data_IF_061283112783
#
_entry.id   IF_061283112783
#
_cell.length_a   1.000
_cell.length_b   1.000
_cell.length_c   1.000
_cell.angle_alpha   90.00
_cell.angle_beta   90.00
_cell.angle_gamma   90.00
#
_symmetry.space_group_name_H-M   'P 1'
#
loop_
_entity.id
_entity.type
_entity.pdbx_description
1 polymer ?
#
# COMPACT_ATOMS: atom_id res chain seq x y z
N UNK A 1 5.77 30.13 7.12
CA UNK A 1 5.65 29.00 6.98
C UNK A 1 4.51 28.77 7.73
N UNK A 2 3.33 28.77 7.13
CA UNK A 2 2.03 28.07 8.11
C UNK A 2 1.71 26.84 8.50
N UNK A 3 1.59 26.97 9.93
CA UNK A 3 2.05 26.14 11.24
C UNK A 3 1.12 24.77 10.51
N UNK A 4 1.01 23.76 9.69
CA UNK A 4 0.11 22.56 9.35
C UNK A 4 -0.33 22.30 10.88
N UNK A 5 -0.72 21.25 10.96
CA UNK A 5 -1.55 20.63 11.97
C UNK A 5 -2.19 19.01 11.87
N UNK A 6 -1.92 17.81 12.00
CA UNK A 6 -2.56 16.92 12.03
C UNK A 6 -3.30 16.32 13.41
N UNK A 7 -4.40 15.40 12.88
CA UNK A 7 -5.11 14.87 13.78
C UNK A 7 -4.55 13.41 14.24
N UNK A 8 -3.44 13.73 15.27
CA UNK A 8 -2.63 12.50 15.75
C UNK A 8 -2.99 13.07 17.63
N UNK A 9 -3.68 11.93 18.24
CA UNK A 9 -3.62 11.70 20.19
C UNK A 9 -3.30 10.51 20.15
N UNK A 10 -2.32 10.25 21.16
CA UNK A 10 -1.84 9.22 21.80
C UNK A 10 -3.43 8.31 22.44
N UNK A 11 -4.04 8.72 22.80
CA UNK A 11 -5.59 7.42 23.27
C UNK A 11 -5.92 7.11 21.91
N UNK A 12 -6.05 7.96 20.94
CA UNK A 12 -6.73 6.80 19.68
C UNK A 12 -5.48 5.93 19.52
N UNK A 13 -4.44 6.10 19.21
CA UNK A 13 -2.94 5.37 18.97
C UNK A 13 -3.10 4.07 20.16
N UNK A 14 -3.20 4.25 21.14
CA UNK A 14 -3.32 3.32 22.26
C UNK A 14 -4.68 2.60 21.99
N UNK A 15 -6.02 3.14 21.80
CA UNK A 15 -7.18 1.80 21.19
C UNK A 15 -6.66 1.41 20.32
N UNK A 16 -6.56 2.26 19.44
CA UNK A 16 -6.12 1.34 18.11
C UNK A 16 -4.70 0.29 18.05
N UNK A 17 -4.48 0.12 19.42
CA UNK A 17 -3.35 -0.96 19.56
C UNK A 17 -2.13 -0.77 18.84
N UNK A 18 -1.69 0.45 18.10
CA UNK A 18 -0.82 0.79 17.74
C UNK A 18 0.60 0.34 18.35
N UNK A 19 1.22 0.38 19.77
CA UNK A 19 2.11 0.41 20.46
C UNK A 19 2.22 -1.66 20.31
N UNK A 20 1.29 -1.93 20.32
CA UNK A 20 1.85 -3.85 19.62
C UNK A 20 3.24 -4.22 18.43
N UNK A 21 4.04 -4.56 19.50
CA UNK A 21 5.21 -4.93 18.24
C UNK A 21 5.11 -6.05 17.77
N UNK A 22 6.20 -7.15 17.43
CA UNK A 22 6.16 -8.65 17.41
C UNK A 22 6.76 -8.99 18.47
N UNK A 23 6.93 -10.44 18.71
CA UNK A 23 7.63 -11.08 20.29
C UNK A 23 9.24 -11.07 20.02
N UNK A 24 9.59 -11.07 21.29
CA UNK A 24 11.15 -10.75 21.49
C UNK A 24 12.24 -11.30 20.71
N UNK A 25 11.81 -12.72 19.98
CA UNK A 25 12.48 -13.28 18.89
C UNK A 25 12.80 -12.85 17.62
N UNK A 26 11.70 -12.60 17.03
CA UNK A 26 11.51 -11.66 15.54
C UNK A 26 11.87 -10.14 15.52
N UNK A 27 12.68 -9.81 16.28
CA UNK A 27 13.06 -7.92 16.46
C UNK A 27 14.37 -7.70 15.93
N UNK A 28 14.20 -6.93 15.04
CA UNK A 28 15.64 -6.05 14.90
C UNK A 28 16.60 -5.41 15.40
N UNK A 29 17.68 -5.87 16.14
CA UNK A 29 18.70 -4.95 16.97
C UNK A 29 18.51 -3.30 16.63
N UNK A 30 18.59 -3.07 15.28
CA UNK A 30 18.38 -1.50 14.81
C UNK A 30 17.21 -0.98 15.16
N UNK A 31 15.65 -1.34 15.79
CA UNK A 31 14.73 -0.90 15.98
C UNK A 31 15.07 -0.60 18.03
N UNK A 32 15.71 -1.00 18.48
CA UNK A 32 16.02 -0.72 19.81
C UNK A 32 15.91 1.00 20.56
N UNK A 33 16.09 2.09 19.30
CA UNK A 33 15.48 3.79 19.95
C UNK A 33 13.65 3.87 19.46
N UNK A 34 13.07 2.85 19.01
CA UNK A 34 12.34 2.75 19.02
C UNK A 34 11.17 2.25 19.68
N UNK A 35 11.58 1.57 20.48
CA UNK A 35 10.93 0.42 21.49
C UNK A 35 11.01 0.99 22.87
N UNK A 36 9.79 1.08 23.86
CA UNK A 36 9.68 1.77 24.94
C UNK A 36 10.20 0.42 26.04
N UNK A 37 9.49 -0.51 25.94
CA UNK A 37 9.61 -2.02 26.95
C UNK A 37 9.12 -3.30 26.50
N UNK A 38 9.26 -3.97 26.75
CA UNK A 38 9.16 -6.00 26.77
C UNK A 38 8.33 -5.77 27.53
N UNK A 39 6.91 -6.56 27.17
CA UNK A 39 6.01 -6.99 28.14
C UNK A 39 5.21 -8.53 28.10
N UNK A 40 5.31 -9.65 28.36
CA UNK A 40 4.74 -10.78 27.95
C UNK A 40 4.87 -11.66 27.09
N UNK A 41 6.76 -11.12 26.25
CA UNK A 41 7.65 -11.57 25.61
C UNK A 41 7.01 -10.77 23.97
N UNK A 42 6.23 -9.67 23.96
CA UNK A 42 5.98 -9.08 23.35
C UNK A 42 6.81 -7.57 23.18
N UNK A 43 7.39 -6.91 22.18
CA UNK A 43 8.13 -5.37 22.55
C UNK A 43 6.81 -4.59 22.36
N UNK A 44 6.76 -3.46 23.12
CA UNK A 44 6.43 -2.41 23.14
C UNK A 44 6.69 -1.06 22.11
N UNK A 45 6.27 -0.46 21.16
CA UNK A 45 6.91 0.04 20.67
C UNK A 45 6.96 1.41 20.98
N UNK A 46 7.13 3.05 20.96
CA UNK A 46 7.05 4.33 21.45
C UNK A 46 6.00 4.90 20.95
N UNK A 47 4.71 5.06 21.62
CA UNK A 47 3.81 6.07 20.84
C UNK A 47 4.66 7.73 20.32
N UNK A 48 4.79 8.16 21.63
CA UNK A 48 5.16 9.68 21.49
C UNK A 48 6.37 10.01 20.16
N UNK A 49 7.28 8.65 20.08
CA UNK A 49 8.16 9.07 18.86
C UNK A 49 7.48 8.53 17.55
N UNK A 50 6.47 7.26 17.43
CA UNK A 50 5.32 7.13 16.45
C UNK A 50 4.88 8.33 16.48
N UNK A 51 4.24 9.20 17.21
CA UNK A 51 3.40 10.25 16.66
C UNK A 51 4.24 11.64 16.23
N UNK A 52 5.53 11.41 16.55
CA UNK A 52 6.21 12.96 15.61
C UNK A 52 6.44 12.41 14.58
N UNK A 53 7.22 10.64 14.10
CA UNK A 53 7.59 10.70 12.96
C UNK A 53 6.05 10.52 12.04
N UNK A 54 5.12 10.16 12.88
CA UNK A 54 3.47 10.41 11.60
C UNK A 54 3.50 11.64 11.44
N UNK A 55 3.97 12.84 11.99
CA UNK A 55 3.22 13.71 11.73
C UNK A 55 4.61 14.49 10.58
N UNK A 56 5.82 14.54 10.66
CA UNK A 56 6.44 14.70 9.97
C UNK A 56 6.26 13.97 8.30
N UNK A 57 6.13 12.37 8.48
CA UNK A 57 5.44 12.02 7.17
C UNK A 57 4.12 12.52 6.77
N UNK A 58 3.35 12.72 7.37
CA UNK A 58 2.00 13.23 6.85
C UNK A 58 2.35 14.84 6.50
N UNK A 59 3.88 15.20 6.57
CA UNK A 59 4.24 16.49 6.27
C UNK A 59 4.56 16.83 4.80
N UNK A 60 5.51 15.55 4.64
CA UNK A 60 6.32 15.59 3.27
C UNK A 60 5.34 15.02 2.65
N UNK A 61 3.99 14.04 2.52
CA UNK A 61 3.10 13.30 2.03
C UNK A 61 2.38 14.62 1.54
N UNK A 62 1.91 15.19 2.34
CA UNK A 62 1.06 16.93 1.48
C UNK A 62 2.25 17.97 0.57
N UNK A 63 3.23 18.29 1.00
CA UNK A 63 3.93 18.42 0.18
C UNK A 63 4.44 18.35 -1.11
N UNK A 64 4.64 16.67 -1.06
CA UNK A 64 4.87 15.52 -2.41
C UNK A 64 3.25 15.76 -3.21
N UNK A 65 1.72 15.68 -2.76
CA UNK A 65 1.09 15.87 -3.20
C UNK A 65 0.22 17.60 -3.40
N UNK A 66 0.52 18.65 -2.79
CA UNK A 66 0.46 19.95 -3.77
C UNK A 66 1.07 20.02 -4.44
N UNK A 67 2.33 19.44 -5.24
CA UNK A 67 3.17 19.45 -6.01
C UNK A 67 2.88 18.69 -6.86
N UNK A 68 1.85 18.13 -7.12
CA UNK A 68 1.19 16.99 -7.91
C UNK A 68 1.63 15.79 -8.04
N UNK A 69 2.77 15.52 -7.40
CA UNK A 69 3.69 14.09 -7.43
C UNK A 69 2.76 12.99 -7.57
N UNK A 70 2.96 11.65 -8.33
CA UNK A 70 2.25 10.30 -7.92
C UNK A 70 2.41 9.38 -6.51
N UNK A 71 1.56 8.84 -5.86
CA UNK A 71 1.53 8.12 -4.66
C UNK A 71 1.45 6.82 -4.99
N UNK A 72 2.25 5.95 -4.72
CA UNK A 72 1.65 4.08 -4.78
C UNK A 72 1.62 3.76 -2.98
N UNK A 73 0.29 3.29 -2.98
CA UNK A 73 0.43 2.73 -1.66
C UNK A 73 0.74 1.21 -1.51
N UNK A 74 1.13 0.24 -1.19
CA UNK A 74 1.64 -1.07 -1.19
C UNK A 74 1.16 -1.89 0.01
N UNK A 75 0.72 -2.69 0.30
CA UNK A 75 -0.20 -3.80 1.18
C UNK A 75 -0.48 -5.19 0.50
N UNK A 76 0.57 -6.15 0.15
CA UNK A 76 0.17 -7.45 0.13
C UNK A 76 -0.63 -8.61 1.06
N UNK A 77 -0.42 -8.47 2.11
CA UNK A 77 -0.45 -8.66 3.53
C UNK A 77 -2.32 -9.04 3.49
N UNK A 78 -3.09 -10.48 3.73
CA UNK A 78 -4.42 -10.47 3.25
C UNK A 78 -5.54 -9.65 4.56
N UNK A 79 -4.33 -9.31 6.03
CA UNK A 79 -5.41 -8.38 7.00
C UNK A 79 -4.90 -6.76 6.52
N UNK A 80 -4.36 -6.62 4.97
CA UNK A 80 -4.16 -5.13 4.67
C UNK A 80 -4.95 -5.06 3.60
N UNK A 81 -5.25 -5.62 3.02
CA UNK A 81 -4.97 -5.55 1.03
C UNK A 81 -6.21 -4.92 0.81
N UNK A 82 -7.72 -5.52 1.44
CA UNK A 82 -9.08 -4.69 1.22
C UNK A 82 -8.77 -2.47 1.88
N UNK A 83 -8.29 -2.69 3.20
CA UNK A 83 -7.62 -1.43 3.70
C UNK A 83 -6.77 -0.53 3.12
N UNK A 84 -5.79 -1.39 2.01
CA UNK A 84 -4.91 -0.57 1.11
C UNK A 84 -5.87 0.19 0.06
N UNK A 85 -6.57 -1.20 -0.56
CA UNK A 85 -7.53 -0.54 -1.86
C UNK A 85 -8.51 0.48 -1.47
N UNK A 86 -8.93 0.49 -0.49
CA UNK A 86 -9.88 1.26 -0.04
C UNK A 86 -9.56 2.87 0.36
N UNK A 87 -8.32 3.19 0.48
CA UNK A 87 -7.59 4.09 1.15
C UNK A 87 -7.04 4.90 -0.14
N UNK A 88 -6.26 3.88 -1.22
CA UNK A 88 -5.79 4.67 -2.39
C UNK A 88 -7.13 5.10 -3.64
N UNK A 89 -8.18 4.71 -3.19
CA UNK A 89 -9.31 4.92 -4.29
C UNK A 89 -10.35 6.09 -3.42
N UNK A 90 -9.86 6.09 -2.50
CA UNK A 90 -10.22 7.15 -1.63
C UNK A 90 -9.62 8.88 -1.70
N UNK A 91 -8.39 8.19 -1.55
CA UNK A 91 -6.85 9.27 -2.14
C UNK A 91 -6.78 9.65 -3.23
N UNK A 92 -7.44 8.71 -4.71
CA UNK A 92 -7.49 8.44 -5.87
C UNK A 92 -6.04 8.48 -6.02
N UNK A 93 -5.45 7.41 -5.79
CA UNK A 93 -3.93 7.19 -5.36
C UNK A 93 -3.76 5.65 -6.34
N UNK A 94 -2.36 5.32 -6.82
CA UNK A 94 -2.30 4.15 -7.38
C UNK A 94 -2.15 3.10 -5.90
N UNK A 95 -2.16 1.90 -6.37
CA UNK A 95 -1.84 0.94 -5.21
C UNK A 95 -1.62 -0.72 -5.86
N UNK A 96 -0.77 -1.48 -4.83
CA UNK A 96 -1.05 -2.40 -5.04
C UNK A 96 -1.29 -3.21 -3.91
N UNK A 97 -2.34 -4.16 -3.96
CA UNK A 97 -2.90 -4.91 -2.80
C UNK A 97 -2.70 -6.56 -2.78
N UNK A 98 -2.36 -6.89 -4.19
CA UNK A 98 -2.25 -8.77 -3.76
C UNK A 98 -0.98 -9.32 -4.69
N UNK A 99 -0.33 -9.69 -5.08
CA UNK A 99 1.01 -10.11 -5.98
C UNK A 99 1.96 -8.43 -6.39
N UNK A 100 3.07 -8.45 -5.13
CA UNK A 100 4.09 -7.34 -5.87
C UNK A 100 5.02 -8.18 -6.85
N UNK A 101 4.88 -7.67 -8.05
CA UNK A 101 5.91 -8.57 -8.98
C UNK A 101 7.20 -7.54 -9.05
N UNK A 102 8.64 -8.31 -9.01
CA UNK A 102 9.80 -7.92 -9.38
C UNK A 102 10.12 -7.17 -10.19
N UNK A 103 10.11 -6.11 -10.33
CA UNK A 103 10.17 -5.24 -11.69
C UNK A 103 9.34 -3.67 -12.01
N UNK A 104 8.42 -4.10 -10.68
CA UNK A 104 7.49 -3.07 -11.46
C UNK A 104 8.00 -1.53 -10.94
N UNK A 105 8.98 -1.40 -10.43
CA UNK A 105 9.72 0.33 -10.37
C UNK A 105 10.40 0.26 -11.16
N UNK A 106 11.64 -0.69 -11.06
CA UNK A 106 12.62 -0.56 -11.78
C UNK A 106 13.21 -1.25 -13.25
N UNK A 107 12.00 -2.00 -13.97
CA UNK A 107 11.89 -2.25 -14.87
C UNK A 107 10.43 -1.95 -16.09
N UNK A 108 10.25 -0.34 -15.73
CA UNK A 108 8.83 0.06 -16.43
C UNK A 108 8.30 -0.30 -17.40
N UNK A 109 9.75 -0.71 -18.67
CA UNK A 109 9.53 -0.71 -19.78
C UNK A 109 8.76 -1.96 -20.18
N UNK A 110 9.05 -2.94 -19.17
CA UNK A 110 8.07 -4.36 -19.63
C UNK A 110 6.83 -4.22 -18.76
N UNK A 111 6.69 -3.66 -17.97
CA UNK A 111 5.19 -3.25 -17.21
C UNK A 111 4.24 -2.55 -17.88
N UNK A 112 4.60 -1.44 -18.42
CA UNK A 112 4.27 -0.76 -19.30
C UNK A 112 3.48 -1.46 -20.75
N UNK A 113 4.32 -2.30 -21.43
CA UNK A 113 3.76 -3.36 -22.46
C UNK A 113 2.83 -4.15 -21.74
N UNK A 114 2.94 -4.74 -20.49
CA UNK A 114 1.95 -5.32 -19.67
C UNK A 114 0.53 -4.59 -19.89
N UNK A 115 0.85 -3.38 -19.15
CA UNK A 115 -0.51 -2.65 -19.12
C UNK A 115 -1.00 -2.17 -20.19
N UNK A 116 -0.54 -2.14 -21.22
CA UNK A 116 -1.48 -1.91 -22.77
C UNK A 116 -1.81 -3.10 -23.02
N UNK A 117 -1.02 -4.31 -23.11
CA UNK A 117 -1.64 -5.44 -23.90
C UNK A 117 -2.94 -6.03 -22.51
N UNK A 118 -3.06 -5.57 -21.45
CA UNK A 118 -4.54 -5.43 -20.78
C UNK A 118 -5.07 -4.55 -21.31
N UNK A 119 -4.80 -2.92 -21.60
CA UNK A 119 -6.07 -2.23 -22.15
C UNK A 119 -6.28 -2.88 -23.13
N UNK A 120 -5.73 -3.15 -24.33
CA UNK A 120 -6.37 -3.83 -25.56
C UNK A 120 -7.41 -5.35 -25.11
N UNK A 121 -7.01 -5.97 -24.13
CA UNK A 121 -7.73 -7.03 -23.97
C UNK A 121 -9.22 -6.32 -23.33
N UNK A 122 -9.10 -5.59 -22.13
CA UNK A 122 -10.02 -5.02 -21.92
C UNK A 122 -11.32 -4.22 -22.85
N UNK A 123 -10.75 -3.39 -23.80
CA UNK A 123 -11.46 -3.21 -25.08
C UNK A 123 -11.89 -4.25 -26.27
N UNK A 124 -10.90 -5.39 -26.25
CA UNK A 124 -11.93 -6.40 -26.96
C UNK A 124 -12.90 -6.93 -26.13
N UNK A 125 -12.84 -7.16 -25.27
CA UNK A 125 -13.63 -7.48 -24.06
C UNK A 125 -15.37 -6.36 -24.05
N UNK A 126 -14.88 -5.20 -24.03
CA UNK A 126 -16.15 -4.40 -24.36
C UNK A 126 -16.82 -4.28 -25.34
N UNK A 127 -16.10 -5.00 -26.42
CA UNK A 127 -16.64 -4.90 -28.29
C UNK A 127 -16.98 -6.49 -28.25
N UNK A 128 -16.87 -7.38 -27.46
CA UNK A 128 -18.30 -8.44 -28.07
C UNK A 128 -17.29 -9.15 -28.22
N UNK A 129 -15.70 -8.94 -29.10
CA UNK A 129 -15.01 -9.34 -29.80
C UNK A 129 -14.52 -10.71 -29.25
N UNK A 130 -14.60 -11.50 -28.19
CA UNK A 130 -14.55 -12.82 -26.99
C UNK A 130 -15.57 -13.76 -27.68
N UNK A 131 -16.48 -13.16 -27.39
CA UNK A 131 -17.42 -13.91 -27.88
C UNK A 131 -17.97 -14.65 -29.15
N UNK A 132 -17.17 -14.38 -30.53
CA UNK A 132 -17.35 -14.22 -31.48
C UNK A 132 -15.77 -15.88 -32.10
N UNK A 133 -15.03 -15.74 -30.65
CA UNK A 133 -13.76 -16.67 -31.05
C UNK A 133 -14.22 -18.43 -30.77
N UNK A 134 -13.96 -19.27 -30.63
CA UNK A 134 -13.81 -20.63 -30.50
C UNK A 134 -13.51 -20.82 -28.51
N UNK A 135 -14.10 -21.03 -28.25
CA UNK A 135 -14.73 -21.53 -26.68
C UNK A 135 -12.96 -22.12 -25.80
N UNK A 136 -12.19 -22.29 -26.59
CA UNK A 136 -10.81 -22.32 -26.04
C UNK A 136 -10.00 -21.30 -26.16
N UNK A 137 -10.40 -20.45 -26.85
CA UNK A 137 -9.46 -19.38 -27.13
C UNK A 137 -10.34 -18.47 -26.38
N UNK A 138 -11.54 -18.22 -26.48
CA UNK A 138 -11.89 -17.48 -25.18
C UNK A 138 -11.76 -17.64 -23.96
N UNK A 139 -11.78 -18.47 -23.42
CA UNK A 139 -11.66 -18.86 -22.31
C UNK A 139 -9.45 -18.68 -22.11
N UNK A 140 -9.21 -18.92 -22.68
CA UNK A 140 -7.50 -18.49 -22.72
C UNK A 140 -7.16 -17.13 -22.79
N UNK A 141 -8.22 -16.25 -23.48
CA UNK A 141 -8.22 -15.03 -23.25
C UNK A 141 -8.53 -14.06 -21.88
N UNK A 142 -9.57 -15.06 -21.32
CA UNK A 142 -10.38 -14.92 -20.05
C UNK A 142 -9.77 -14.69 -18.47
N UNK A 143 -8.61 -15.74 -19.03
CA UNK A 143 -7.54 -16.09 -18.17
C UNK A 143 -6.34 -14.78 -18.09
N UNK A 144 -6.29 -14.29 -19.16
CA UNK A 144 -5.81 -13.43 -19.32
C UNK A 144 -5.68 -11.57 -18.40
N UNK A 145 -7.04 -11.56 -19.16
CA UNK A 145 -8.03 -10.27 -18.10
C UNK A 145 -8.16 -10.84 -16.81
#
# INVERSE_FOLDING_TARGET
MTRRYWNINLEEMMEAGVHFGHGTRKWNPRMAPFISAKRKGIHITNLTRTARFLSEACDLVFDAASRGKHLLIVGTKNKAADSVASAAIKARCHYVNKKWLGGMLTNWSTTETRLQKFRDLRAEQRMGKLNRLPKRDAAMLKRQL
#
